data_IF_165269171494
#
_entry.id   IF_165269171494
#
_cell.length_a   1.000
_cell.length_b   1.000
_cell.length_c   1.000
_cell.angle_alpha   90.00
_cell.angle_beta   90.00
_cell.angle_gamma   90.00
#
_symmetry.space_group_name_H-M   'P 1'
#
loop_
_entity.id
_entity.type
_entity.pdbx_description
1 polymer ?
#
# COMPACT_ATOMS: atom_id res chain seq x y z
N UNK A 1 11.87 -6.91 -6.74
CA UNK A 1 11.46 -7.98 -6.29
C UNK A 1 11.29 -7.17 -4.64
N UNK A 2 10.36 -7.51 -4.47
CA UNK A 2 9.65 -7.45 -2.97
C UNK A 2 9.66 -8.55 -2.18
N UNK A 3 10.54 -7.87 -1.04
CA UNK A 3 10.99 -9.11 0.02
C UNK A 3 10.65 -8.47 1.44
N UNK A 4 10.86 -9.38 2.63
CA UNK A 4 10.73 -9.21 4.15
C UNK A 4 10.99 -7.92 4.47
N UNK A 5 13.16 -7.33 4.11
CA UNK A 5 13.01 -6.74 3.64
C UNK A 5 13.54 -5.18 3.35
N UNK A 6 12.18 -5.00 2.00
CA UNK A 6 12.03 -4.16 1.58
C UNK A 6 11.16 -3.17 2.13
N UNK A 7 11.48 -1.76 1.92
CA UNK A 7 10.84 -0.65 2.39
C UNK A 7 10.39 -0.22 1.66
N UNK A 8 8.70 -0.58 1.62
CA UNK A 8 7.81 -0.04 0.25
C UNK A 8 7.70 1.35 0.97
N UNK A 9 7.59 2.03 -0.23
CA UNK A 9 6.84 3.94 -0.09
C UNK A 9 5.72 3.93 -1.16
N UNK A 10 4.78 4.72 -1.25
CA UNK A 10 4.43 5.31 -2.34
C UNK A 10 4.83 6.28 -3.29
N UNK A 11 4.61 5.46 -4.34
CA UNK A 11 5.43 6.74 -5.36
C UNK A 11 4.99 7.81 -5.24
N UNK A 12 5.53 8.92 -5.96
CA UNK A 12 5.04 10.17 -6.05
C UNK A 12 3.88 10.93 -6.44
N UNK A 13 3.85 10.37 -7.25
CA UNK A 13 2.48 10.41 -8.33
C UNK A 13 1.24 9.94 -7.92
N UNK A 14 1.01 8.91 -6.32
CA UNK A 14 0.61 8.33 -6.16
C UNK A 14 -0.24 8.93 -4.53
N UNK A 15 -1.76 9.11 -4.22
CA UNK A 15 -2.02 9.44 -3.03
C UNK A 15 -2.94 9.07 -2.27
N UNK A 16 -2.87 9.04 -1.06
CA UNK A 16 -3.99 8.04 -0.44
C UNK A 16 -5.14 9.07 -0.06
N UNK A 17 -6.47 9.09 0.10
CA UNK A 17 -7.21 10.04 0.52
C UNK A 17 -8.53 9.16 1.36
N UNK A 18 -9.58 9.62 2.24
CA UNK A 18 -10.27 9.37 2.62
C UNK A 18 -11.31 10.03 2.16
N UNK A 19 -12.50 9.18 1.50
CA UNK A 19 -13.43 9.88 1.20
C UNK A 19 -14.67 10.56 2.64
N UNK A 20 -14.91 11.49 2.87
CA UNK A 20 -15.53 12.19 3.82
C UNK A 20 -17.39 11.94 3.61
N UNK A 21 -17.76 11.41 2.39
CA UNK A 21 -18.88 10.82 2.79
C UNK A 21 -19.11 9.40 2.79
N UNK A 22 -18.43 8.34 2.47
CA UNK A 22 -18.54 6.87 2.61
C UNK A 22 -17.26 6.23 3.30
N UNK A 23 -16.62 6.85 3.87
CA UNK A 23 -15.55 6.58 4.49
C UNK A 23 -14.52 5.62 3.95
N UNK A 24 -14.60 5.62 2.63
CA UNK A 24 -13.40 4.49 1.55
C UNK A 24 -12.18 5.63 1.52
N UNK A 25 -10.88 4.93 1.76
CA UNK A 25 -9.59 5.18 1.19
C UNK A 25 -9.47 4.91 -0.22
N UNK A 26 -9.16 6.00 -1.05
CA UNK A 26 -8.92 6.09 -2.54
C UNK A 26 -7.47 6.27 -2.65
N UNK A 27 -7.01 5.08 -3.57
CA UNK A 27 -5.33 5.17 -3.83
C UNK A 27 -5.40 6.48 -4.94
N UNK A 28 -4.78 7.64 -5.19
CA UNK A 28 -5.09 8.49 -6.40
C UNK A 28 -3.58 8.74 -7.24
N UNK A 29 -3.99 8.26 -8.27
CA UNK A 29 -3.25 8.64 -9.07
C UNK A 29 -3.39 9.48 -10.78
N UNK A 30 -2.15 9.92 -11.36
CA UNK A 30 -2.65 10.44 -12.58
C UNK A 30 -4.32 10.26 -13.81
N UNK A 31 -4.60 10.42 -13.63
CA UNK A 31 -5.74 10.30 -14.32
C UNK A 31 -6.81 9.18 -13.69
N UNK A 32 -6.44 8.42 -12.61
CA UNK A 32 -6.89 7.08 -11.90
C UNK A 32 -7.25 7.80 -10.74
N UNK A 33 -8.17 6.94 -10.45
CA UNK A 33 -8.49 6.85 -8.85
C UNK A 33 -8.76 5.09 -8.61
N UNK A 34 -8.67 4.49 -7.23
CA UNK A 34 -8.63 2.88 -6.97
C UNK A 34 -9.18 3.05 -5.38
N UNK A 35 -10.49 2.30 -5.34
CA UNK A 35 -11.09 2.12 -4.04
C UNK A 35 -10.33 0.96 -3.41
N UNK A 36 -10.04 1.52 -1.93
CA UNK A 36 -9.30 0.45 -1.17
C UNK A 36 -9.73 -0.34 -0.08
N UNK A 37 -9.85 -1.33 -0.49
CA UNK A 37 -10.43 -2.24 0.95
C UNK A 37 -9.46 -1.93 1.93
N UNK A 38 -10.62 -2.06 3.44
CA UNK A 38 -10.34 -1.50 4.40
C UNK A 38 -8.62 -2.41 4.99
N UNK A 39 -7.94 -2.94 4.36
CA UNK A 39 -6.83 -4.12 4.53
C UNK A 39 -5.99 -3.32 3.64
N UNK A 40 -6.38 -3.33 2.60
CA UNK A 40 -5.73 -2.39 1.47
C UNK A 40 -5.38 -1.32 1.47
N UNK A 41 -5.96 -0.36 2.35
CA UNK A 41 -5.49 1.20 2.49
C UNK A 41 -4.61 1.08 4.10
N UNK A 42 -4.62 -0.26 5.11
CA UNK A 42 -4.20 -0.47 5.87
C UNK A 42 -2.24 -0.32 5.51
N UNK A 43 -2.31 -1.37 4.68
CA UNK A 43 -0.85 -1.49 4.29
C UNK A 43 -0.70 -0.42 3.68
N UNK A 44 -1.19 0.55 2.87
CA UNK A 44 -0.57 1.35 2.12
C UNK A 44 -0.29 2.84 3.07
N UNK A 45 -0.93 2.93 4.03
CA UNK A 45 -0.84 4.11 4.94
C UNK A 45 0.82 3.57 5.84
N UNK A 46 0.97 2.04 5.92
CA UNK A 46 2.65 1.67 6.26
C UNK A 46 3.37 1.92 5.61
N UNK A 47 2.97 2.40 4.47
CA UNK A 47 4.19 2.47 3.36
C UNK A 47 5.02 3.29 3.82
N UNK A 48 5.78 3.94 4.33
CA UNK A 48 6.56 5.28 4.88
C UNK A 48 8.10 5.10 5.37
N UNK A 49 8.38 3.69 4.82
CA UNK A 49 10.09 3.59 4.87
C UNK A 49 10.08 2.20 6.10
N UNK A 50 9.38 1.85 6.30
CA UNK A 50 9.07 0.71 7.31
C UNK A 50 9.81 -0.72 6.35
N UNK A 51 9.98 -1.56 7.01
CA UNK A 51 9.78 -3.23 6.10
C UNK A 51 9.18 -3.89 5.86
N UNK A 52 8.75 -4.38 4.70
CA UNK A 52 7.32 -5.01 4.62
C UNK A 52 7.09 -6.14 5.61
N UNK A 53 8.26 -6.66 6.64
CA UNK A 53 7.75 -6.97 7.56
C UNK A 53 7.60 -6.55 8.90
N UNK A 54 7.82 -5.39 9.14
CA UNK A 54 7.23 -4.61 10.13
C UNK A 54 5.47 -4.12 9.66
N UNK A 55 5.34 -3.61 8.35
CA UNK A 55 3.86 -4.19 8.08
C UNK A 55 2.66 -5.23 8.55
N UNK A 56 3.89 -5.91 7.90
CA UNK A 56 3.18 -7.45 8.45
C UNK A 56 3.04 -7.68 10.13
N UNK A 57 3.56 -7.31 10.65
CA UNK A 57 3.40 -7.73 12.15
C UNK A 57 2.79 -6.70 12.69
N UNK A 58 2.57 -5.23 12.22
CA UNK A 58 1.96 -4.58 12.94
C UNK A 58 0.46 -4.41 12.26
N UNK A 59 0.37 -5.22 11.48
CA UNK A 59 -1.22 -5.26 10.75
C UNK A 59 -1.29 -6.93 11.03
N UNK A 60 -0.85 -7.58 11.60
CA UNK A 60 -1.26 -8.88 12.45
C UNK A 60 -1.75 -9.49 11.07
N UNK A 61 -0.82 -9.34 9.84
CA UNK A 61 -1.19 -10.09 8.62
C UNK A 61 -0.18 -10.81 8.04
N UNK A 62 -0.86 -11.94 7.55
CA UNK A 62 0.28 -12.69 6.77
C UNK A 62 1.26 -11.89 6.22
N UNK A 63 2.93 -12.67 6.30
CA UNK A 63 3.80 -11.74 5.66
C UNK A 63 3.62 -11.61 3.63
N UNK A 64 3.67 -13.29 3.81
CA UNK A 64 3.25 -13.42 2.18
C UNK A 64 2.15 -12.69 1.66
N UNK A 65 0.92 -12.82 1.73
CA UNK A 65 -0.04 -11.45 1.60
C UNK A 65 -0.08 -10.17 1.26
N UNK A 66 0.67 -9.57 2.51
CA UNK A 66 1.41 -8.28 2.48
C UNK A 66 2.00 -8.26 0.86
N UNK A 67 3.27 -9.08 1.11
CA UNK A 67 4.17 -8.85 -0.12
C UNK A 67 3.68 -9.01 -1.52
N UNK A 68 2.47 -10.14 -1.35
CA UNK A 68 1.82 -10.20 -2.85
C UNK A 68 1.06 -9.05 -3.15
N UNK A 69 0.13 -8.05 -2.82
CA UNK A 69 -0.40 -7.18 -2.44
C UNK A 69 0.70 -6.14 -2.84
N UNK A 70 1.69 -5.95 -2.26
CA UNK A 70 3.07 -4.79 -2.81
C UNK A 70 3.16 -5.10 -4.11
N UNK A 71 3.87 -6.10 -4.41
CA UNK A 71 4.51 -6.65 -5.39
C UNK A 71 2.99 -6.09 -6.81
N UNK A 72 1.80 -6.27 -6.23
CA UNK A 72 0.68 -6.20 -7.63
C UNK A 72 1.29 -4.61 -7.57
N UNK A 73 1.16 -3.67 -6.68
CA UNK A 73 1.15 -2.16 -7.09
C UNK A 73 2.65 -1.81 -7.68
N UNK A 74 3.44 -2.46 -6.96
CA UNK A 74 4.69 -2.31 -7.41
C UNK A 74 4.90 -2.48 -9.02
N UNK A 75 4.57 -3.27 -9.72
CA UNK A 75 4.17 -3.63 -11.32
C UNK A 75 3.28 -2.27 -11.73
N UNK A 76 2.66 -1.68 -10.90
CA UNK A 76 1.94 -0.66 -11.52
C UNK A 76 2.82 0.51 -11.21
N UNK A 77 3.76 0.68 -10.99
CA UNK A 77 4.32 1.63 -10.20
C UNK A 77 3.62 2.51 -8.99
N UNK A 78 2.83 2.05 -8.47
CA UNK A 78 2.13 3.05 -7.43
C UNK A 78 2.72 2.75 -6.33
N UNK A 79 3.72 1.67 -6.39
CA UNK A 79 4.65 1.37 -4.87
C UNK A 79 6.14 1.24 -5.15
N UNK A 80 6.75 1.95 -4.51
CA UNK A 80 8.01 2.01 -4.92
C UNK A 80 9.08 1.31 -4.02
N UNK A 81 10.44 0.69 -3.75
CA UNK A 81 11.21 -0.18 -2.77
C UNK A 81 12.48 1.04 -2.45
#
# INVERSE_FOLDING_TARGET
>A
MISADSRPRLARKARLRTDRHTGETLLLYPEHGLVLSPSAAAILRLCDGRSAAAIADELAAPLDDVLEFLATLGDRGLVTT
#
